data_IF_850691498631
#
_entry.id   IF_850691498631
#
_cell.length_a   1.000
_cell.length_b   1.000
_cell.length_c   1.000
_cell.angle_alpha   90.00
_cell.angle_beta   90.00
_cell.angle_gamma   90.00
#
_symmetry.space_group_name_H-M   'P 1'
#
loop_
_entity.id
_entity.type
_entity.pdbx_description
1 polymer ?
#
# COMPACT_ATOMS: atom_id res chain seq x y z
N UNK A 1 -50.22 -51.51 10.24
CA UNK A 1 -50.25 -50.74 8.91
C UNK A 1 -48.35 -51.54 9.30
N UNK A 2 -47.41 -52.07 8.30
CA UNK A 2 -46.35 -51.94 8.16
C UNK A 2 -45.70 -50.37 8.24
N UNK A 3 -44.10 -49.98 8.89
CA UNK A 3 -43.66 -49.01 8.79
C UNK A 3 -43.75 -48.84 7.44
N UNK A 4 -43.35 -47.87 6.45
CA UNK A 4 -43.45 -47.48 5.53
C UNK A 4 -41.78 -47.67 5.15
N UNK A 5 -40.97 -47.48 6.04
CA UNK A 5 -39.58 -47.49 6.07
C UNK A 5 -39.16 -49.34 5.64
N UNK A 6 -40.13 -50.20 6.29
CA UNK A 6 -39.75 -51.83 5.89
C UNK A 6 -39.90 -52.25 4.63
N UNK A 7 -41.31 -51.33 3.93
CA UNK A 7 -41.26 -51.50 2.96
C UNK A 7 -40.44 -51.06 1.70
N UNK A 8 -40.05 -49.85 1.86
CA UNK A 8 -38.75 -49.24 1.06
C UNK A 8 -37.58 -49.83 0.97
N UNK A 9 -37.17 -50.74 2.53
CA UNK A 9 -36.15 -51.28 1.97
C UNK A 9 -35.82 -51.85 1.01
N UNK A 10 -36.58 -53.07 1.09
CA UNK A 10 -36.60 -53.83 -0.39
C UNK A 10 -35.83 -53.36 -2.09
N UNK A 11 -36.38 -51.90 -2.24
CA UNK A 11 -37.11 -51.35 -3.08
C UNK A 11 -35.58 -50.42 -3.03
N UNK A 12 -34.52 -50.47 -2.13
CA UNK A 12 -32.98 -49.54 -2.18
C UNK A 12 -32.08 -50.24 -3.61
N UNK A 13 -32.27 -51.61 -3.44
CA UNK A 13 -30.65 -51.89 -4.59
C UNK A 13 -31.54 -51.61 -5.89
N UNK A 14 -32.36 -51.58 -6.01
CA UNK A 14 -33.28 -50.85 -7.32
C UNK A 14 -33.21 -49.64 -7.51
N UNK A 15 -33.22 -48.75 -6.99
CA UNK A 15 -33.20 -46.96 -6.66
C UNK A 15 -31.44 -46.68 -6.84
N UNK A 16 -30.92 -47.36 -6.41
CA UNK A 16 -29.52 -47.13 -5.73
C UNK A 16 -28.10 -48.34 -6.38
N UNK A 17 -28.60 -49.06 -6.62
CA UNK A 17 -27.72 -50.31 -6.90
C UNK A 17 -27.08 -51.14 -5.86
N UNK A 18 -25.73 -51.29 -5.53
CA UNK A 18 -24.99 -51.81 -4.48
C UNK A 18 -24.04 -50.43 -3.72
N UNK A 19 -24.61 -48.87 -4.38
CA UNK A 19 -23.92 -48.19 -3.32
C UNK A 19 -24.41 -48.15 -1.79
N UNK A 20 -23.03 -47.51 -1.36
CA UNK A 20 -23.07 -47.14 0.19
C UNK A 20 -23.55 -46.05 -0.07
N UNK A 21 -25.39 -46.63 1.12
CA UNK A 21 -26.30 -45.41 1.25
C UNK A 21 -25.91 -44.72 2.72
N UNK A 22 -26.60 -43.36 2.62
CA UNK A 22 -26.88 -42.34 3.90
C UNK A 22 -28.64 -42.96 4.05
N UNK A 23 -28.66 -42.89 5.35
CA UNK A 23 -30.23 -42.95 6.38
C UNK A 23 -30.31 -42.27 7.07
N UNK A 24 -31.35 -41.62 7.16
CA UNK A 24 -31.63 -40.49 8.17
C UNK A 24 -33.06 -41.04 8.74
N UNK A 25 -33.98 -40.89 9.52
CA UNK A 25 -34.58 -40.74 9.89
C UNK A 25 -35.32 -39.09 9.74
N UNK A 26 -36.11 -38.58 9.45
CA UNK A 26 -35.75 -37.08 9.72
C UNK A 26 -37.26 -36.52 10.08
N UNK A 27 -37.47 -35.82 10.33
CA UNK A 27 -38.59 -34.67 11.48
C UNK A 27 -39.08 -35.55 12.46
N UNK A 28 -37.95 -35.79 13.10
CA UNK A 28 -38.37 -36.86 14.36
C UNK A 28 -38.83 -38.45 14.12
N UNK A 29 -38.77 -39.15 12.69
CA UNK A 29 -38.94 -40.26 12.53
C UNK A 29 -40.32 -39.73 11.74
N UNK A 30 -41.33 -38.98 11.45
CA UNK A 30 -41.99 -39.18 11.09
C UNK A 30 -42.36 -39.09 9.32
N UNK A 31 -40.79 -39.12 8.71
CA UNK A 31 -40.13 -39.92 7.41
C UNK A 31 -39.03 -40.27 7.37
N UNK A 32 -38.63 -40.95 6.66
CA UNK A 32 -36.95 -41.34 6.40
C UNK A 32 -36.38 -41.33 4.82
N UNK A 33 -35.27 -40.95 4.73
CA UNK A 33 -34.45 -40.88 3.58
C UNK A 33 -33.48 -41.35 3.54
N UNK A 34 -33.15 -41.84 2.52
CA UNK A 34 -31.89 -42.87 1.43
C UNK A 34 -31.70 -41.80 0.51
N UNK A 35 -30.08 -41.92 0.33
CA UNK A 35 -29.43 -41.13 -0.72
C UNK A 35 -27.87 -41.60 -0.80
N UNK A 36 -27.40 -41.56 -2.00
CA UNK A 36 -25.60 -41.98 -1.59
C UNK A 36 -25.10 -41.24 -2.08
N UNK A 37 -25.84 -39.83 -2.17
CA UNK A 37 -24.96 -38.72 -2.51
C UNK A 37 -24.40 -38.72 -3.53
N UNK A 38 -24.86 -39.31 -4.80
CA UNK A 38 -23.61 -39.30 -6.23
C UNK A 38 -24.58 -38.97 -6.93
N UNK A 39 -24.29 -38.61 -8.34
CA UNK A 39 -24.38 -38.40 -9.60
C UNK A 39 -24.42 -39.44 -10.38
N UNK A 40 -25.48 -40.18 -11.09
CA UNK A 40 -25.61 -41.74 -11.37
C UNK A 40 -25.04 -40.67 -13.22
N UNK A 41 -25.19 -41.55 -14.22
CA UNK A 41 -25.19 -41.70 -15.51
C UNK A 41 -25.66 -40.56 -16.25
N UNK A 42 -26.67 -40.15 -15.67
CA UNK A 42 -27.71 -39.03 -16.06
C UNK A 42 -27.50 -38.00 -15.54
N UNK A 43 -26.53 -38.06 -14.98
CA UNK A 43 -25.90 -36.28 -14.37
C UNK A 43 -27.00 -36.29 -13.32
N UNK A 44 -27.76 -37.00 -12.32
CA UNK A 44 -28.94 -36.72 -11.62
C UNK A 44 -28.43 -37.25 -10.34
N UNK A 45 -28.48 -36.93 -9.10
CA UNK A 45 -28.44 -37.31 -7.61
C UNK A 45 -29.38 -37.81 -7.19
N UNK A 46 -29.58 -39.19 -7.04
CA UNK A 46 -31.04 -39.77 -5.95
C UNK A 46 -31.59 -39.38 -4.63
N UNK A 47 -32.85 -39.30 -4.20
CA UNK A 47 -33.15 -39.20 -2.77
C UNK A 47 -34.37 -40.28 -2.84
N UNK A 48 -34.31 -41.16 -2.19
CA UNK A 48 -35.91 -41.79 -1.67
C UNK A 48 -36.29 -41.79 -0.51
N UNK A 49 -37.74 -41.17 -0.84
CA UNK A 49 -38.40 -40.85 0.54
C UNK A 49 -39.81 -41.50 1.06
N UNK A 50 -39.08 -42.55 2.15
CA UNK A 50 -40.68 -43.24 2.99
C UNK A 50 -41.17 -41.78 4.17
N UNK A 51 -42.49 -41.48 3.17
CA UNK A 51 -43.24 -40.67 4.63
C UNK A 51 -44.21 -41.59 5.32
N UNK A 52 -43.75 -41.21 6.66
CA UNK A 52 -44.69 -42.12 7.50
C UNK A 52 -45.80 -41.70 7.63
N UNK A 53 -46.56 -40.39 8.29
CA UNK A 53 -47.34 -39.82 8.69
C UNK A 53 -47.23 -37.83 8.31
N UNK A 54 -46.10 -37.59 7.37
CA UNK A 54 -46.03 -35.72 7.57
C UNK A 54 -46.88 -35.71 6.22
N UNK A 55 -47.81 -34.32 6.91
CA UNK A 55 -48.93 -33.79 5.74
C UNK A 55 -48.44 -33.26 4.67
N UNK A 56 -48.83 -33.25 3.79
CA UNK A 56 -48.27 -32.94 2.52
C UNK A 56 -47.58 -31.63 2.42
N UNK A 57 -47.86 -30.36 2.72
CA UNK A 57 -47.08 -29.36 3.03
C UNK A 57 -45.99 -29.30 3.93
N UNK A 58 -46.05 -30.43 5.14
CA UNK A 58 -44.66 -30.50 5.13
C UNK A 58 -43.79 -31.12 4.47
N UNK A 59 -44.25 -32.70 3.83
CA UNK A 59 -43.66 -33.03 2.96
C UNK A 59 -42.88 -32.68 2.00
N UNK A 60 -43.66 -31.71 1.32
CA UNK A 60 -43.49 -30.86 0.26
C UNK A 60 -41.48 -29.37 0.89
N UNK A 61 -41.90 -29.42 2.00
CA UNK A 61 -40.53 -28.75 2.74
C UNK A 61 -39.36 -29.20 3.07
N UNK A 62 -39.89 -30.92 3.05
CA UNK A 62 -39.11 -31.61 3.59
C UNK A 62 -37.82 -32.23 2.24
N UNK A 63 -39.00 -32.20 1.26
CA UNK A 63 -38.33 -32.68 -0.22
C UNK A 63 -37.63 -31.29 -0.51
N UNK A 64 -38.15 -29.86 -0.05
CA UNK A 64 -37.30 -28.74 -0.26
C UNK A 64 -36.00 -28.94 0.19
N UNK A 65 -36.15 -29.29 1.16
CA UNK A 65 -34.82 -28.70 1.74
C UNK A 65 -33.70 -29.72 1.78
N UNK A 66 -34.00 -30.87 1.54
CA UNK A 66 -33.09 -31.93 0.80
C UNK A 66 -32.50 -31.78 -0.51
N UNK A 67 -33.20 -31.15 -1.34
CA UNK A 67 -33.12 -30.42 -3.10
C UNK A 67 -32.08 -29.71 -2.69
N UNK A 68 -32.22 -28.38 -1.39
CA UNK A 68 -31.57 -27.42 -1.29
C UNK A 68 -30.51 -27.92 -0.69
N UNK A 69 -30.06 -29.19 0.42
CA UNK A 69 -28.85 -29.15 0.51
C UNK A 69 -27.69 -30.12 -0.54
N UNK A 70 -28.74 -30.98 -0.97
CA UNK A 70 -28.15 -31.12 -2.61
C UNK A 70 -27.26 -29.90 -3.58
N UNK A 71 -28.41 -29.03 -3.75
CA UNK A 71 -27.86 -27.82 -4.55
C UNK A 71 -26.60 -26.90 -4.16
N UNK A 72 -26.84 -26.50 -2.98
CA UNK A 72 -26.07 -25.98 -2.00
C UNK A 72 -24.74 -26.28 -2.15
N UNK A 73 -24.50 -27.68 -1.25
CA UNK A 73 -23.34 -28.45 -1.42
C UNK A 73 -22.45 -28.41 -2.59
N UNK A 74 -22.80 -28.60 -3.39
CA UNK A 74 -22.43 -29.01 -5.08
C UNK A 74 -21.84 -27.57 -5.49
N UNK A 75 -22.57 -26.31 -5.22
CA UNK A 75 -22.30 -25.17 -5.64
C UNK A 75 -21.23 -24.61 -4.34
N UNK A 76 -21.25 -24.38 -2.72
CA UNK A 76 -20.12 -24.61 -2.06
C UNK A 76 -19.03 -25.41 -2.48
N UNK A 77 -18.73 -26.52 -2.91
CA UNK A 77 -17.76 -27.06 -3.70
C UNK A 77 -16.94 -26.42 -4.64
N UNK A 78 -17.62 -25.23 -5.43
CA UNK A 78 -17.19 -24.75 -6.20
C UNK A 78 -15.58 -23.64 -5.96
N UNK A 79 -15.54 -23.38 -4.86
CA UNK A 79 -14.75 -23.00 -4.44
C UNK A 79 -13.01 -23.29 -4.20
N UNK A 80 -13.36 -24.90 -3.79
CA UNK A 80 -12.28 -25.53 -3.81
C UNK A 80 -11.45 -25.76 -4.49
N UNK A 81 -11.37 -26.49 -6.02
CA UNK A 81 -10.88 -26.23 -7.00
C UNK A 81 -10.01 -24.60 -7.17
N UNK A 82 -11.00 -23.86 -7.31
CA UNK A 82 -10.28 -22.33 -7.46
C UNK A 82 -9.05 -22.07 -6.54
N UNK A 83 -9.39 -22.59 -5.06
CA UNK A 83 -8.27 -22.54 -3.80
C UNK A 83 -7.04 -23.43 -4.09
N UNK A 84 -7.50 -24.63 -4.70
CA UNK A 84 -6.35 -25.55 -4.95
C UNK A 84 -5.62 -24.54 -5.83
N UNK A 85 -5.81 -24.09 -7.25
CA UNK A 85 -5.40 -23.41 -8.38
C UNK A 85 -4.14 -22.40 -7.69
N UNK A 86 -5.08 -21.09 -6.95
CA UNK A 86 -4.66 -20.06 -6.44
C UNK A 86 -3.22 -19.93 -5.23
N UNK A 87 -3.41 -21.59 -4.47
CA UNK A 87 -2.85 -21.59 -3.58
C UNK A 87 -0.84 -21.53 -3.54
N UNK A 88 -0.59 -21.97 -4.75
CA UNK A 88 1.02 -22.45 -5.38
C UNK A 88 1.24 -20.69 -5.29
N UNK A 89 0.73 -19.88 -6.03
CA UNK A 89 0.95 -18.55 -6.50
C UNK A 89 1.00 -17.65 -5.57
N UNK A 90 0.42 -17.66 -4.17
CA UNK A 90 -0.04 -17.36 -2.86
C UNK A 90 1.30 -17.74 -2.03
N UNK A 91 1.82 -18.75 -2.29
CA UNK A 91 3.11 -19.35 -1.98
C UNK A 91 4.29 -18.49 -2.53
N UNK A 92 4.18 -18.66 -3.33
CA UNK A 92 5.47 -17.73 -4.18
C UNK A 92 5.66 -16.31 -3.85
N UNK A 93 4.55 -15.68 -4.09
CA UNK A 93 4.33 -14.53 -2.96
C UNK A 93 4.79 -14.34 -1.79
N UNK A 94 4.51 -14.66 -0.68
CA UNK A 94 4.44 -15.29 0.50
C UNK A 94 6.30 -15.44 0.34
N UNK A 95 6.83 -16.12 0.12
CA UNK A 95 7.95 -16.19 -0.66
C UNK A 95 8.73 -15.01 -1.14
N UNK A 96 8.57 -14.44 -1.88
CA UNK A 96 8.85 -13.57 -2.86
C UNK A 96 9.04 -11.78 -1.40
N UNK A 97 7.98 -11.47 -1.09
CA UNK A 97 7.37 -10.64 0.22
C UNK A 97 8.81 -10.93 1.20
N UNK A 98 9.14 -12.43 1.73
CA UNK A 98 9.87 -12.60 2.58
C UNK A 98 11.58 -12.59 2.16
N UNK A 99 11.99 -12.41 0.74
CA UNK A 99 13.15 -12.00 0.66
C UNK A 99 12.69 -10.56 0.28
N UNK A 100 12.16 -9.98 0.10
CA UNK A 100 12.27 -8.15 -0.36
C UNK A 100 12.58 -7.81 1.28
N UNK A 101 12.05 -8.17 2.28
CA UNK A 101 11.94 -7.66 3.82
C UNK A 101 13.17 -8.18 4.33
N UNK A 102 13.89 -9.32 4.19
CA UNK A 102 15.10 -9.43 4.10
C UNK A 102 16.36 -8.85 3.56
N UNK A 103 15.90 -8.46 2.58
CA UNK A 103 17.02 -7.56 1.24
C UNK A 103 16.72 -6.00 2.23
N UNK A 104 15.48 -5.36 2.15
CA UNK A 104 14.99 -4.20 2.77
C UNK A 104 15.93 -3.97 3.90
N UNK A 105 16.41 -4.92 4.97
CA UNK A 105 17.00 -5.38 6.00
C UNK A 105 18.83 -4.01 5.58
N UNK A 106 18.79 -4.77 4.73
CA UNK A 106 20.55 -4.59 3.97
C UNK A 106 21.06 -3.74 3.16
N UNK A 107 19.36 -3.26 2.31
CA UNK A 107 20.13 -2.51 1.50
C UNK A 107 20.29 -0.86 1.69
N UNK A 108 21.47 -0.38 0.64
CA UNK A 108 21.66 0.81 0.97
C UNK A 108 21.43 1.35 -0.13
N UNK A 109 21.17 3.00 0.44
CA UNK A 109 21.04 3.91 -0.96
C UNK A 109 19.70 3.82 -1.51
N UNK A 110 19.60 4.95 -1.94
CA UNK A 110 18.04 5.98 -2.48
C UNK A 110 17.52 4.59 -3.70
N UNK A 111 18.79 4.58 -4.93
CA UNK A 111 18.61 4.04 -6.09
C UNK A 111 17.79 2.16 -5.74
N UNK A 112 18.49 1.49 -4.48
CA UNK A 112 18.05 0.12 -4.57
C UNK A 112 16.86 0.00 -3.45
N UNK A 113 16.59 1.22 -2.47
CA UNK A 113 14.98 1.08 -1.88
C UNK A 113 14.04 1.56 -3.24
N UNK A 114 14.52 2.63 -4.14
CA UNK A 114 13.35 2.75 -5.62
C UNK A 114 12.95 1.38 -6.18
N UNK A 115 13.90 0.32 -6.13
CA UNK A 115 13.68 -1.03 -6.88
C UNK A 115 12.94 -1.39 -6.49
N UNK A 116 13.36 -1.44 -5.25
CA UNK A 116 12.83 -2.55 -3.66
C UNK A 116 10.86 -2.40 -4.24
N UNK A 117 10.89 -0.65 -3.60
CA UNK A 117 9.43 -0.07 -3.60
C UNK A 117 8.68 -0.35 -4.95
N UNK A 118 9.32 -0.55 -6.32
CA UNK A 118 8.76 -0.89 -7.53
C UNK A 118 8.17 -2.40 -7.55
N UNK A 119 9.26 -3.32 -6.89
CA UNK A 119 8.57 -4.84 -6.77
C UNK A 119 7.78 -5.19 -5.52
N UNK A 120 7.44 -4.25 -4.60
CA UNK A 120 6.07 -4.00 -3.68
C UNK A 120 5.04 -3.72 -4.56
N UNK A 121 5.15 -2.85 -5.19
CA UNK A 121 4.12 -2.31 -5.77
C UNK A 121 3.98 -3.07 -6.98
N UNK A 122 4.40 -3.87 -7.52
CA UNK A 122 3.48 -4.91 -8.61
C UNK A 122 3.19 -6.36 -7.94
N UNK A 123 3.86 -6.50 -6.88
CA UNK A 123 3.18 -7.48 -6.00
C UNK A 123 1.83 -6.76 -5.22
N UNK A 124 1.59 -5.83 -4.64
CA UNK A 124 0.94 -5.38 -4.11
C UNK A 124 -0.64 -5.57 -5.75
N UNK A 125 -0.20 -4.98 -7.00
CA UNK A 125 -1.30 -5.14 -7.76
C UNK A 125 -1.23 -6.78 -8.20
N UNK A 126 -0.57 -7.68 -8.06
CA UNK A 126 -0.82 -8.77 -7.99
C UNK A 126 -1.96 -9.70 -7.60
N UNK A 127 -1.40 -9.16 -5.90
CA UNK A 127 -2.34 -9.23 -4.73
C UNK A 127 -3.94 -9.19 -4.94
N UNK A 128 -3.61 -7.81 -5.58
CA UNK A 128 -4.95 -7.10 -6.06
C UNK A 128 -6.03 -7.38 -6.91
N UNK A 129 -5.42 -8.20 -8.02
CA UNK A 129 -5.38 -9.11 -8.97
C UNK A 129 -6.56 -10.23 -8.75
N UNK A 130 -5.58 -10.53 -7.58
CA UNK A 130 -5.96 -12.42 -7.14
C UNK A 130 -7.04 -12.22 -6.40
N UNK A 131 -7.22 -11.18 -5.61
CA UNK A 131 -7.93 -11.20 -4.65
C UNK A 131 -9.64 -11.15 -5.28
N UNK A 132 -9.81 -9.85 -6.51
CA UNK A 132 -10.78 -9.82 -7.12
C UNK A 132 -11.31 -10.85 -7.85
N UNK A 133 -10.22 -11.95 -8.24
CA UNK A 133 -10.21 -13.16 -9.12
C UNK A 133 -11.05 -14.18 -8.24
N UNK A 134 -10.63 -14.20 -7.43
CA UNK A 134 -11.54 -15.00 -5.88
C UNK A 134 -12.59 -14.92 -5.00
N UNK A 135 -12.43 -13.30 -4.59
CA UNK A 135 -13.35 -13.41 -3.50
C UNK A 135 -14.86 -13.52 -4.26
N UNK A 136 -15.53 -13.19 -5.63
CA UNK A 136 -16.62 -14.13 -5.13
C UNK A 136 -17.24 -15.10 -5.35
N UNK A 137 -16.66 -15.87 -5.76
CA UNK A 137 -16.10 -17.59 -5.44
C UNK A 137 -16.23 -18.09 -4.28
N UNK A 138 -15.06 -17.43 -3.46
CA UNK A 138 -15.01 -17.44 -1.99
C UNK A 138 -16.15 -17.32 -1.12
N UNK A 139 -16.40 -15.92 -1.15
CA UNK A 139 -17.54 -15.26 -0.91
C UNK A 139 -18.84 -16.56 -0.74
N UNK A 140 -19.40 -16.47 -1.88
CA UNK A 140 -20.37 -17.63 -2.43
C UNK A 140 -20.38 -18.99 -1.49
N UNK A 141 -19.39 -19.51 -1.39
CA UNK A 141 -18.75 -21.17 -1.46
C UNK A 141 -19.20 -20.63 0.21
N UNK A 142 -18.72 -19.75 1.09
CA UNK A 142 -18.85 -20.10 2.44
C UNK A 142 -20.64 -19.52 2.65
N UNK A 143 -21.19 -18.60 1.87
CA UNK A 143 -22.55 -18.14 1.95
C UNK A 143 -23.38 -19.59 2.21
N UNK A 144 -23.27 -21.02 0.65
CA UNK A 144 -24.12 -21.92 0.26
C UNK A 144 -23.69 -22.92 1.25
N UNK A 145 -22.51 -22.58 2.53
CA UNK A 145 -21.88 -23.63 3.16
C UNK A 145 -22.51 -23.45 4.41
N UNK A 146 -22.83 -22.26 4.75
CA UNK A 146 -23.62 -21.91 6.15
C UNK A 146 -25.36 -22.20 5.74
N UNK A 147 -25.81 -22.16 4.40
CA UNK A 147 -27.30 -22.26 4.01
C UNK A 147 -27.28 -24.22 4.14
N UNK A 148 -26.66 -25.13 3.69
CA UNK A 148 -26.43 -26.48 3.75
C UNK A 148 -26.71 -26.53 5.59
N UNK A 149 -25.45 -26.28 6.16
CA UNK A 149 -25.52 -26.69 8.27
C UNK A 149 -27.13 -25.96 8.32
N UNK A 150 -27.21 -24.35 8.04
CA UNK A 150 -28.39 -24.69 8.47
C UNK A 150 -29.76 -25.41 8.43
N UNK A 151 -30.16 -25.83 6.87
CA UNK A 151 -30.78 -27.32 6.19
C UNK A 151 -30.41 -28.35 6.46
N UNK A 152 -29.34 -28.36 7.31
CA UNK A 152 -29.14 -29.99 7.46
C UNK A 152 -29.35 -30.00 9.37
N UNK A 153 -29.53 -28.44 10.20
CA UNK A 153 -30.02 -28.71 11.79
C UNK A 153 -31.59 -28.69 11.27
N UNK A 154 -32.19 -27.95 10.39
CA UNK A 154 -33.66 -28.18 10.50
C UNK A 154 -34.26 -29.34 9.85
N UNK A 155 -33.77 -30.68 9.17
CA UNK A 155 -34.38 -32.14 9.32
C UNK A 155 -34.36 -32.85 10.48
N UNK A 156 -33.82 -32.08 11.53
CA UNK A 156 -34.13 -32.93 12.46
C UNK A 156 -33.88 -34.16 12.80
N UNK A 157 -32.70 -34.82 12.08
CA UNK A 157 -32.27 -36.35 11.73
C UNK A 157 -32.06 -37.19 13.21
N UNK A 158 -32.97 -38.44 13.22
CA UNK A 158 -32.42 -39.20 14.23
C UNK A 158 -31.52 -40.29 13.22
N UNK A 159 -30.94 -41.20 14.33
CA UNK A 159 -29.71 -42.11 13.85
C UNK A 159 -30.76 -43.45 13.16
N UNK A 160 -30.41 -44.42 12.22
CA UNK A 160 -30.96 -45.50 11.79
C UNK A 160 -30.02 -46.44 11.48
N UNK A 161 -30.21 -47.42 12.14
CA UNK A 161 -29.55 -48.67 12.43
C UNK A 161 -29.11 -49.25 10.75
N UNK A 162 -27.43 -49.39 11.01
CA UNK A 162 -26.98 -49.51 9.84
C UNK A 162 -26.71 -48.37 8.76
N UNK A 163 -27.24 -47.69 8.93
CA UNK A 163 -27.01 -46.21 8.29
C UNK A 163 -26.46 -45.01 8.62
N UNK A 164 -25.16 -44.35 7.88
CA UNK A 164 -25.13 -43.21 7.76
C UNK A 164 -25.80 -41.95 8.53
N UNK A 165 -26.01 -41.45 9.17
CA UNK A 165 -26.67 -40.16 8.76
C UNK A 165 -26.44 -38.59 8.25
N UNK A 166 -27.59 -38.42 7.23
CA UNK A 166 -26.94 -36.93 6.17
C UNK A 166 -26.14 -36.59 6.10
N UNK A 167 -26.54 -35.62 7.10
CA UNK A 167 -25.76 -34.57 8.01
C UNK A 167 -24.61 -34.90 8.61
N UNK A 168 -24.32 -36.11 8.78
CA UNK A 168 -22.64 -36.83 9.27
C UNK A 168 -21.68 -36.66 7.70
N UNK A 169 -22.83 -36.93 6.76
CA UNK A 169 -21.66 -37.55 5.60
C UNK A 169 -21.28 -36.11 4.72
N UNK A 170 -22.10 -35.34 4.72
CA UNK A 170 -22.48 -34.04 3.91
C UNK A 170 -21.34 -33.35 4.87
N UNK A 171 -21.52 -33.28 6.39
CA UNK A 171 -20.91 -32.30 7.08
C UNK A 171 -18.91 -32.40 6.86
N UNK A 172 -18.79 -34.17 7.12
CA UNK A 172 -17.77 -34.70 6.86
C UNK A 172 -16.69 -34.25 5.48
N UNK A 173 -17.78 -34.49 4.44
CA UNK A 173 -16.96 -34.24 3.12
C UNK A 173 -16.95 -32.99 2.29
N UNK A 174 -17.85 -31.93 2.99
CA UNK A 174 -18.10 -30.47 2.46
C UNK A 174 -17.19 -29.48 4.05
N UNK A 175 -16.78 -29.91 4.90
CA UNK A 175 -16.08 -29.01 6.03
C UNK A 175 -14.35 -28.91 5.37
N UNK A 176 -13.75 -30.16 5.05
CA UNK A 176 -12.40 -29.72 4.81
C UNK A 176 -12.41 -28.70 3.50
N UNK A 177 -13.73 -29.02 2.45
CA UNK A 177 -13.03 -28.15 1.89
C UNK A 177 -13.21 -26.83 1.78
N UNK A 178 -14.32 -26.28 2.30
CA UNK A 178 -14.45 -25.16 3.04
C UNK A 178 -13.48 -24.49 3.81
N UNK A 179 -12.61 -25.60 4.56
CA UNK A 179 -11.50 -25.22 5.55
C UNK A 179 -10.32 -24.53 4.41
N UNK A 180 -10.16 -25.28 3.37
CA UNK A 180 -9.13 -24.87 2.62
C UNK A 180 -9.37 -23.76 1.83
N UNK A 181 -11.06 -23.06 1.54
CA UNK A 181 -11.42 -22.03 0.47
C UNK A 181 -11.25 -20.85 1.60
N UNK A 182 -11.77 -21.17 3.01
CA UNK A 182 -11.44 -20.17 3.92
C UNK A 182 -9.83 -20.03 4.73
N UNK A 183 -8.81 -20.95 4.38
CA UNK A 183 -7.59 -20.85 4.77
C UNK A 183 -6.94 -19.80 3.38
N UNK A 184 -7.16 -20.08 2.36
CA UNK A 184 -6.47 -19.59 1.32
C UNK A 184 -6.83 -17.85 0.95
N UNK A 185 -8.35 -17.81 1.49
CA UNK A 185 -8.62 -16.68 1.71
C UNK A 185 -8.07 -15.18 2.79
N UNK A 186 -8.10 -16.13 3.97
CA UNK A 186 -7.38 -15.72 4.83
C UNK A 186 -5.79 -15.59 4.33
N UNK A 187 -4.94 -16.04 3.87
CA UNK A 187 -3.57 -15.93 3.61
C UNK A 187 -3.58 -14.89 2.64
N UNK A 188 -4.52 -14.98 1.44
CA UNK A 188 -4.54 -13.84 0.98
C UNK A 188 -4.66 -12.42 1.13
N UNK A 189 -5.53 -12.17 2.18
CA UNK A 189 -5.46 -10.95 2.34
C UNK A 189 -4.55 -10.80 3.52
N UNK A 190 -3.92 -11.13 4.41
CA UNK A 190 -2.89 -11.50 5.07
C UNK A 190 -1.54 -10.86 4.55
N UNK A 191 -1.39 -11.47 3.07
CA UNK A 191 0.15 -11.19 2.23
C UNK A 191 -0.46 -9.85 1.64
N UNK A 192 -1.80 -9.48 1.48
CA UNK A 192 -2.32 -8.31 0.94
C UNK A 192 -1.31 -6.98 1.96
N UNK A 193 -2.27 -7.39 3.55
CA UNK A 193 -2.19 -6.62 4.13
C UNK A 193 -0.51 -5.93 4.55
N UNK A 194 0.23 -7.16 4.45
CA UNK A 194 2.39 -7.57 5.06
C UNK A 194 2.41 -6.59 3.24
N UNK A 195 1.79 -7.01 2.40
CA UNK A 195 2.80 -5.94 0.89
C UNK A 195 2.54 -4.44 1.51
N UNK A 196 0.49 -4.21 1.66
CA UNK A 196 0.74 -2.99 1.72
C UNK A 196 1.58 -2.16 2.86
N UNK A 197 1.49 -2.36 4.54
CA UNK A 197 2.52 -2.15 5.37
C UNK A 197 4.34 -2.24 4.81
N UNK A 198 5.21 -3.51 4.06
CA UNK A 198 6.16 -3.10 3.70
C UNK A 198 6.35 -1.90 2.65
N UNK A 199 5.28 -1.57 1.90
CA UNK A 199 5.24 -0.88 0.75
C UNK A 199 5.18 0.81 1.57
N UNK A 200 4.50 0.98 2.14
CA UNK A 200 4.19 2.19 3.41
C UNK A 200 5.84 2.24 3.79
N UNK A 201 6.19 1.60 4.91
CA UNK A 201 7.73 1.68 5.17
C UNK A 201 8.66 1.94 4.34
N UNK A 202 8.57 1.28 3.39
CA UNK A 202 9.87 1.97 2.39
C UNK A 202 9.28 2.97 1.46
N UNK A 203 8.15 3.22 1.40
CA UNK A 203 8.04 4.52 0.19
C UNK A 203 8.77 5.63 1.51
N UNK A 204 7.99 5.63 3.27
CA UNK A 204 8.35 6.27 4.42
C UNK A 204 10.33 6.51 4.27
N UNK A 205 10.88 5.29 4.27
CA UNK A 205 12.37 5.27 3.85
C UNK A 205 12.84 6.59 2.72
N UNK A 206 12.07 6.17 1.48
CA UNK A 206 12.95 6.58 0.29
C UNK A 206 12.75 8.49 0.63
N UNK A 207 11.14 9.03 1.17
CA UNK A 207 11.09 10.22 1.38
C UNK A 207 11.93 10.82 2.36
N UNK A 208 12.17 10.14 3.68
CA UNK A 208 13.43 10.73 4.48
C UNK A 208 14.92 10.50 3.59
N UNK A 209 14.81 9.62 2.96
CA UNK A 209 16.48 9.69 2.33
C UNK A 209 16.17 11.08 1.21
N UNK A 210 15.39 11.36 0.31
CA UNK A 210 15.61 12.18 -0.56
C UNK A 210 15.30 13.45 0.14
N UNK A 211 14.31 13.77 1.59
CA UNK A 211 14.42 14.63 2.29
C UNK A 211 15.91 15.35 2.58
N UNK A 212 16.79 13.91 2.90
CA UNK A 212 18.32 14.34 3.76
C UNK A 212 19.04 14.94 2.25
N UNK A 213 18.68 14.67 1.11
CA UNK A 213 19.73 14.38 -0.19
C UNK A 213 19.22 16.45 -0.66
N UNK A 214 18.38 16.70 -0.52
CA UNK A 214 17.69 18.08 -0.65
C UNK A 214 17.88 18.77 -0.08
N UNK A 215 18.36 18.71 1.58
CA UNK A 215 18.80 19.53 2.84
C UNK A 215 20.32 19.70 2.24
N UNK A 216 21.10 18.30 1.88
CA UNK A 216 22.49 18.76 1.54
C UNK A 216 22.54 19.21 0.63
N UNK A 217 21.85 19.24 -0.42
CA UNK A 217 21.45 20.39 -2.01
C UNK A 217 21.76 21.84 -1.22
N UNK A 218 20.67 21.78 -1.19
CA UNK A 218 20.22 23.29 -0.49
C UNK A 218 21.81 23.65 0.57
N UNK A 219 21.87 23.13 1.07
CA UNK A 219 23.54 23.45 2.43
C UNK A 219 24.67 23.80 1.10
N UNK A 220 24.54 23.18 0.57
CA UNK A 220 25.98 23.67 -0.80
C UNK A 220 25.77 24.85 -1.40
N UNK A 221 24.18 24.92 -1.82
CA UNK A 221 24.07 26.16 -2.62
C UNK A 221 24.18 27.88 -1.64
N UNK A 222 23.77 27.39 -0.66
CA UNK A 222 23.66 28.48 0.53
C UNK A 222 25.57 28.87 0.49
N UNK A 223 26.37 27.79 0.63
CA UNK A 223 27.79 28.20 0.73
C UNK A 223 28.47 28.67 -0.84
N UNK A 224 27.78 28.41 -1.81
CA UNK A 224 28.30 28.52 -3.09
C UNK A 224 27.81 30.24 -3.02
N UNK A 225 26.45 30.65 -2.75
CA UNK A 225 26.17 32.06 -2.90
C UNK A 225 26.81 33.30 -1.53
N UNK A 226 27.00 32.07 -0.47
CA UNK A 226 27.72 32.92 1.00
C UNK A 226 29.56 33.20 0.11
N UNK A 227 29.88 32.13 -0.52
CA UNK A 227 31.28 32.41 -1.26
C UNK A 227 31.36 33.66 -2.78
N UNK A 228 29.83 33.70 -3.58
CA UNK A 228 29.69 34.71 -4.46
C UNK A 228 29.51 35.65 -3.60
N UNK A 229 28.76 36.28 -2.56
CA UNK A 229 28.61 37.20 -1.91
C UNK A 229 30.11 37.74 -1.30
N UNK A 230 31.44 36.98 -0.51
CA UNK A 230 32.24 37.44 -0.51
C UNK A 230 33.05 38.15 -1.71
N UNK A 231 33.10 37.69 -2.47
CA UNK A 231 33.71 37.78 -4.04
C UNK A 231 33.34 39.30 -3.74
N UNK A 232 31.94 39.07 -4.76
CA UNK A 232 31.76 40.39 -4.67
C UNK A 232 31.93 42.11 -3.40
N UNK A 233 31.78 41.59 -2.65
CA UNK A 233 32.46 42.56 -1.26
C UNK A 233 33.83 42.75 -1.55
N UNK A 234 34.59 41.66 -2.00
CA UNK A 234 35.96 41.84 -2.57
C UNK A 234 36.50 42.79 -3.47
N UNK A 235 35.34 42.16 -4.39
CA UNK A 235 35.42 43.57 -5.83
C UNK A 235 34.80 44.85 -5.93
N UNK A 236 33.91 45.00 -4.76
CA UNK A 236 33.39 46.27 -4.54
C UNK A 236 34.39 46.75 -4.10
N UNK A 237 35.03 46.31 -2.37
CA UNK A 237 36.04 46.70 -1.62
C UNK A 237 37.39 47.07 -3.05
N UNK A 238 37.91 46.58 -3.97
CA UNK A 238 38.70 47.00 -4.75
C UNK A 238 38.54 47.65 -5.67
N UNK A 239 37.03 48.39 -6.12
CA UNK A 239 36.26 49.53 -6.94
C UNK A 239 37.07 50.30 -6.39
N UNK A 240 36.25 50.47 -4.84
CA UNK A 240 36.26 52.02 -4.14
C UNK A 240 37.96 52.04 -3.75
N UNK A 241 38.74 51.52 -3.51
CA UNK A 241 40.43 51.90 -3.53
C UNK A 241 40.37 52.80 -5.08
N UNK A 242 40.38 51.87 -6.33
CA UNK A 242 40.36 52.18 -7.79
C UNK A 242 39.78 53.76 -7.93
N UNK A 243 38.78 53.71 -7.41
CA UNK A 243 37.97 55.30 -7.73
C UNK A 243 38.21 56.13 -6.68
N UNK A 244 38.88 56.04 -5.50
CA UNK A 244 39.21 56.80 -4.72
C UNK A 244 40.81 57.48 -5.29
N UNK A 245 41.57 56.43 -5.86
CA UNK A 245 42.75 57.07 -6.81
C UNK A 245 42.32 58.08 -7.82
N UNK A 246 41.58 57.27 -8.30
CA UNK A 246 41.13 58.92 -9.52
C UNK A 246 40.47 59.90 -9.66
N UNK A 247 39.65 59.33 -8.37
CA UNK A 247 39.25 60.91 -7.45
C UNK A 247 39.91 61.98 -7.13
N UNK A 248 41.04 61.00 -6.12
CA UNK A 248 42.94 62.12 -5.84
C UNK A 248 43.02 62.47 -7.50
N UNK A 249 43.13 61.68 -8.35
CA UNK A 249 43.83 62.43 -9.13
C UNK A 249 43.23 63.46 -9.89
N UNK A 250 42.17 63.44 -10.36
CA UNK A 250 41.13 64.49 -11.16
C UNK A 250 41.11 65.61 -9.89
N UNK A 251 40.82 65.82 -8.75
CA UNK A 251 41.04 67.00 -8.17
C UNK A 251 42.31 67.66 -7.77
N UNK A 252 43.65 66.66 -7.96
CA UNK A 252 45.08 67.40 -8.54
C UNK A 252 44.97 68.47 -9.03
N UNK A 253 44.12 68.37 -10.55
CA UNK A 253 44.56 69.04 -11.63
C UNK A 253 44.06 70.91 -11.36
N UNK A 254 42.75 70.40 -10.77
CA UNK A 254 42.08 71.88 -10.41
C UNK A 254 42.82 72.56 -9.50
N UNK A 255 44.01 72.19 -8.70
CA UNK A 255 45.00 73.10 -7.90
C UNK A 255 46.48 73.01 -8.42
N UNK A 256 46.67 72.69 -9.84
CA UNK A 256 47.78 72.73 -10.81
C UNK A 256 46.93 74.34 -11.57
N UNK A 257 46.04 74.31 -11.71
CA UNK A 257 45.25 75.19 -12.54
C UNK A 257 45.22 76.44 -11.47
N UNK A 258 44.91 76.54 -10.40
CA UNK A 258 44.58 77.32 -10.01
C UNK A 258 46.26 78.22 -9.64
N UNK A 259 46.75 77.10 -9.70
CA UNK A 259 48.56 77.91 -9.44
C UNK A 259 49.02 78.67 -10.88
N UNK A 260 48.29 78.43 -11.79
CA UNK A 260 48.67 79.28 -13.13
C UNK A 260 47.97 79.67 -13.66
N UNK A 261 46.62 80.77 -12.43
CA UNK A 261 45.22 81.36 -13.00
C UNK A 261 45.91 82.80 -12.61
N UNK A 262 45.40 83.50 -13.29
CA UNK A 262 45.76 85.27 -13.45
C UNK A 262 44.99 85.74 -12.16
N UNK A 263 44.34 84.96 -11.21
CA UNK A 263 43.91 85.38 -9.94
C UNK A 263 45.06 85.18 -8.20
N UNK A 264 46.21 85.02 -8.19
CA UNK A 264 47.01 84.74 -7.50
C UNK A 264 47.50 86.17 -6.25
N UNK A 265 47.53 86.87 -6.64
CA UNK A 265 48.28 88.02 -6.17
C UNK A 265 47.28 88.39 -5.02
N UNK A 266 46.40 88.08 -4.25
CA UNK A 266 45.44 88.35 -2.74
C UNK A 266 45.39 87.52 -1.64
N UNK A 267 45.96 86.03 -1.88
CA UNK A 267 46.21 85.43 -0.82
C UNK A 267 47.42 85.38 -0.08
N UNK A 268 47.46 86.02 1.75
CA UNK A 268 48.62 86.42 1.79
C UNK A 268 48.73 84.84 2.62
N UNK A 269 49.93 84.35 2.16
CA UNK A 269 51.27 83.21 3.11
C UNK A 269 51.42 82.46 1.87
N UNK A 270 53.03 82.19 2.38
CA UNK A 270 53.92 81.16 1.67
C UNK A 270 53.60 80.08 0.76
N UNK A 271 53.73 79.98 -0.85
CA UNK A 271 53.13 78.76 -1.56
C UNK A 271 53.14 77.23 -0.63
N UNK A 272 54.23 77.43 0.07
CA UNK A 272 54.61 75.72 1.26
C UNK A 272 53.12 75.97 1.68
N UNK A 273 52.70 76.98 2.78
CA UNK A 273 51.73 76.75 3.69
C UNK A 273 50.42 76.68 2.72
N UNK A 274 50.37 76.66 2.02
CA UNK A 274 48.98 76.98 1.41
C UNK A 274 49.05 74.97 1.21
N UNK A 275 50.04 74.98 0.58
CA UNK A 275 50.44 72.99 0.58
C UNK A 275 50.23 72.29 1.42
N UNK A 276 51.06 72.68 2.52
CA UNK A 276 50.40 72.10 4.06
C UNK A 276 49.63 71.81 4.80
N UNK A 277 48.59 72.79 4.44
CA UNK A 277 47.56 73.05 5.17
C UNK A 277 46.18 71.95 4.08
N UNK A 278 46.48 72.43 2.46
CA UNK A 278 45.23 71.81 1.60
C UNK A 278 45.71 70.16 1.43
N UNK A 279 46.84 69.78 1.38
CA UNK A 279 47.11 68.33 1.70
C UNK A 279 46.46 67.53 2.25
N UNK A 280 46.47 67.59 3.79
CA UNK A 280 46.02 66.94 4.82
C UNK A 280 44.19 67.13 4.81
N UNK A 281 44.04 68.55 4.75
CA UNK A 281 42.18 68.52 4.23
C UNK A 281 41.64 68.14 3.23
N UNK A 282 42.66 67.13 2.33
CA UNK A 282 42.09 67.08 0.71
C UNK A 282 42.33 65.40 1.41
N UNK A 283 43.04 64.57 1.80
CA UNK A 283 43.22 63.60 2.60
C UNK A 283 42.22 63.04 3.35
N UNK A 284 41.79 64.15 4.16
CA UNK A 284 40.42 64.03 5.27
C UNK A 284 38.67 64.27 3.94
N UNK A 285 38.71 65.30 3.03
CA UNK A 285 37.82 64.88 2.86
C UNK A 285 37.43 63.99 2.20
N UNK A 286 38.79 63.18 1.01
CA UNK A 286 38.64 61.76 0.35
C UNK A 286 38.48 60.75 1.52
N UNK A 287 38.89 60.91 2.35
CA UNK A 287 38.79 60.20 3.62
C UNK A 287 37.38 59.41 3.83
N UNK A 288 36.67 61.34 4.37
CA UNK A 288 35.58 60.99 4.73
C UNK A 288 34.13 60.70 3.54
N UNK A 289 34.89 60.85 1.79
CA UNK A 289 33.87 60.76 0.98
C UNK A 289 33.71 58.78 1.06
N UNK A 290 35.26 58.63 0.68
CA UNK A 290 35.23 57.25 0.71
C UNK A 290 34.27 56.13 2.12
N UNK A 291 34.80 56.79 3.26
CA UNK A 291 33.92 56.48 4.47
C UNK A 291 32.42 57.10 4.19
N UNK A 292 32.23 57.82 3.91
CA UNK A 292 30.36 57.58 3.29
C UNK A 292 30.13 56.64 2.49
N UNK A 293 30.27 56.97 1.36
CA UNK A 293 30.22 55.66 0.31
C UNK A 293 30.03 54.56 0.61
N UNK A 294 30.78 54.52 1.66
CA UNK A 294 31.26 52.74 2.46
C UNK A 294 29.84 52.83 3.50
N UNK A 295 29.42 53.94 3.94
CA UNK A 295 28.27 53.69 5.12
C UNK A 295 26.98 53.75 4.18
N UNK A 296 26.50 55.02 2.86
CA UNK A 296 25.54 54.40 1.87
C UNK A 296 25.43 53.09 1.27
N UNK A 297 26.63 52.15 0.79
CA UNK A 297 26.50 50.88 0.57
C UNK A 297 25.94 49.75 1.48
N UNK A 298 26.48 50.16 2.52
CA UNK A 298 26.16 49.32 4.03
C UNK A 298 24.68 49.72 4.47
N UNK A 299 23.59 49.22 3.53
CA UNK A 299 22.29 49.80 4.11
C UNK A 299 22.21 48.27 4.92
N UNK A 300 20.95 48.50 5.76
CA UNK A 300 20.61 47.61 6.75
C UNK A 300 19.96 46.67 6.41
N UNK A 301 20.83 45.79 6.77
CA UNK A 301 20.84 44.30 7.40
C UNK A 301 20.84 44.22 8.53
N UNK A 302 19.88 44.14 9.31
CA UNK A 302 19.27 42.86 10.66
C UNK A 302 18.29 43.88 11.30
N UNK A 303 17.14 42.96 10.68
CA UNK A 303 15.66 42.70 11.35
C UNK A 303 15.11 41.64 11.04
#
# INVERSE_FOLDING_TARGET
MPCPETEMEPLLPSVFGENKLTGSRLAQGLATAWTDLRLDDDGFGRILIANESLRPGRMGRMLQRLIEIETYRMTALLGFPLAREVTPEIGDMESALAEIAAETATIRGLEGEQKQLARLTEMAAHAERLSAHTEYRFSASRAYYELVERRLGELSEAKMEGYQQISTFVTRRLRPAMRTVEAVSRRLNTLSEHIGRASELLRTRVDIALQEQNQRLLGSVERGVRLQLRLQEMVEGLSAVAIAYYLLSILAYPLEALHEAPFGETLPGDPLTWKAVMGPLFIVVIYLLVRRMGRVLRGPEDG
#
